data_IF_741999164137
#
_entry.id   IF_741999164137
#
_cell.length_a   1.000
_cell.length_b   1.000
_cell.length_c   1.000
_cell.angle_alpha   90.00
_cell.angle_beta   90.00
_cell.angle_gamma   90.00
#
_symmetry.space_group_name_H-M   'P 1'
#
loop_
_entity.id
_entity.type
_entity.pdbx_description
1 polymer ?
#
# COMPACT_ATOMS: atom_id res chain seq x y z
N UNK A 1 -10.12 1.96 17.08
CA UNK A 1 -8.78 2.56 16.66
C UNK A 1 -8.46 1.69 15.03
N UNK A 2 -7.55 0.41 15.64
CA UNK A 2 -7.06 -0.41 14.40
C UNK A 2 -8.21 -0.46 13.02
N UNK A 3 -9.26 -0.33 13.03
CA UNK A 3 -10.34 -0.17 11.82
C UNK A 3 -10.07 1.16 11.12
N UNK A 4 -9.86 2.37 11.90
CA UNK A 4 -9.95 3.40 11.56
C UNK A 4 -8.15 4.05 10.79
N UNK A 5 -7.66 3.35 11.49
CA UNK A 5 -6.23 3.07 11.21
C UNK A 5 -5.91 2.52 9.76
N UNK A 6 -6.11 1.31 9.51
CA UNK A 6 -6.78 0.63 8.04
C UNK A 6 -7.69 1.35 7.51
N UNK A 7 -8.78 2.17 7.55
CA UNK A 7 -9.31 3.00 6.83
C UNK A 7 -8.19 3.85 5.71
N UNK A 8 -7.62 4.47 6.70
CA UNK A 8 -6.79 5.42 6.77
C UNK A 8 -5.29 4.86 5.74
N UNK A 9 -5.25 4.17 6.40
CA UNK A 9 -3.87 3.55 5.39
C UNK A 9 -4.62 2.76 4.26
N UNK A 10 -5.08 2.50 3.99
CA UNK A 10 -5.71 1.85 2.39
C UNK A 10 -6.51 3.20 1.83
N UNK A 11 -6.77 4.29 2.14
CA UNK A 11 -7.22 5.56 1.66
C UNK A 11 -5.43 6.01 0.76
N UNK A 12 -4.87 6.19 1.25
CA UNK A 12 -3.04 6.33 0.99
C UNK A 12 -2.81 5.54 0.11
N UNK A 13 -2.84 4.26 0.13
CA UNK A 13 -2.24 3.49 -0.42
C UNK A 13 -2.50 3.25 -1.87
N UNK A 14 -3.94 2.66 -1.78
CA UNK A 14 -4.41 2.24 -3.07
C UNK A 14 -4.75 4.21 -3.33
N UNK A 15 -5.50 4.76 -2.86
CA UNK A 15 -5.08 6.05 -3.58
C UNK A 15 -4.10 6.76 -4.27
N UNK A 16 -3.48 6.43 -3.71
CA UNK A 16 -1.63 6.90 -4.59
C UNK A 16 -1.17 6.05 -5.50
N UNK A 17 -1.87 5.02 -5.33
CA UNK A 17 -1.20 3.92 -6.47
C UNK A 17 -2.68 3.69 -7.33
N UNK A 18 -3.72 4.23 -7.76
CA UNK A 18 -4.79 3.97 -8.14
C UNK A 18 -4.47 5.69 -9.22
N UNK A 19 -4.50 6.83 -8.51
CA UNK A 19 -3.93 8.23 -9.02
C UNK A 19 -2.69 8.63 -9.53
N UNK A 20 -1.88 7.41 -9.73
CA UNK A 20 -1.03 7.05 -10.61
C UNK A 20 -1.28 6.36 -11.58
N UNK A 21 -3.06 6.05 -12.15
CA UNK A 21 -3.88 6.19 -13.46
C UNK A 21 -3.46 7.27 -14.46
N UNK A 22 -3.54 8.93 -13.70
CA UNK A 22 -3.51 10.19 -14.15
C UNK A 22 -1.98 10.51 -14.42
N UNK A 23 -1.05 10.05 -13.70
CA UNK A 23 0.11 10.32 -14.10
C UNK A 23 0.71 9.68 -15.21
N UNK A 24 0.24 8.38 -15.22
CA UNK A 24 0.78 7.87 -16.31
C UNK A 24 0.24 8.23 -17.69
N UNK A 25 -0.87 8.84 -18.22
CA UNK A 25 -1.36 9.37 -18.85
C UNK A 25 -0.74 10.20 -19.60
N UNK A 26 0.00 11.01 -19.00
CA UNK A 26 1.03 12.67 -18.71
C UNK A 26 2.19 11.98 -18.95
N UNK A 27 2.53 10.89 -18.66
CA UNK A 27 4.52 10.24 -19.06
C UNK A 27 4.07 9.40 -19.84
N UNK A 28 3.43 8.45 -20.44
CA UNK A 28 2.64 8.23 -21.84
C UNK A 28 3.07 9.38 -22.98
N UNK A 29 2.59 10.40 -22.78
CA UNK A 29 2.93 11.35 -23.68
C UNK A 29 3.61 11.98 -24.34
N UNK A 30 4.44 12.06 -23.03
CA UNK A 30 5.76 13.08 -22.67
C UNK A 30 6.88 12.16 -23.25
N UNK A 31 7.15 11.04 -23.01
CA UNK A 31 7.52 9.68 -23.40
C UNK A 31 7.64 9.30 -25.00
N UNK A 32 6.85 9.43 -25.27
CA UNK A 32 6.69 8.99 -26.96
C UNK A 32 6.24 7.69 -27.25
N UNK A 33 5.88 7.06 -25.97
CA UNK A 33 6.13 5.31 -25.78
C UNK A 33 4.46 4.81 -26.47
N UNK A 34 5.39 3.83 -26.68
CA UNK A 34 3.53 2.80 -27.70
C UNK A 34 3.01 2.64 -25.94
N UNK A 35 1.37 2.61 -26.18
CA UNK A 35 0.60 2.00 -25.07
C UNK A 35 0.73 0.80 -24.58
N UNK A 36 1.45 0.17 -25.22
CA UNK A 36 1.19 -1.34 -25.51
C UNK A 36 3.02 -1.24 -23.95
N UNK A 37 3.64 -0.39 -24.07
CA UNK A 37 5.20 -0.92 -23.43
C UNK A 37 4.48 -0.24 -21.52
N UNK A 38 3.63 0.94 -21.70
CA UNK A 38 3.60 1.44 -20.52
C UNK A 38 2.63 0.64 -20.04
N UNK A 39 1.70 -0.33 -20.57
CA UNK A 39 0.33 -1.20 -19.91
C UNK A 39 1.49 -2.49 -19.35
N UNK A 40 2.47 -2.53 -19.34
CA UNK A 40 2.83 -3.85 -18.81
C UNK A 40 3.48 -3.08 -17.35
N UNK A 41 3.88 -1.55 -17.03
CA UNK A 41 4.42 -1.13 -15.44
C UNK A 41 3.17 -1.28 -14.73
N UNK A 42 1.53 -1.13 -15.42
CA UNK A 42 0.45 -1.31 -14.21
C UNK A 42 0.44 -2.87 -14.14
N UNK A 43 0.60 -3.84 -15.07
CA UNK A 43 0.21 -5.22 -15.00
C UNK A 43 1.38 -5.65 -14.04
N UNK A 44 2.61 -5.65 -14.08
CA UNK A 44 3.34 -5.61 -13.20
C UNK A 44 3.35 -5.20 -11.62
N UNK A 45 3.12 -3.97 -11.89
CA UNK A 45 2.37 -3.62 -10.36
C UNK A 45 1.24 -4.30 -9.83
N UNK A 46 0.35 -4.69 -10.36
CA UNK A 46 -0.68 -5.54 -10.10
C UNK A 46 -0.73 -6.70 -10.26
N UNK A 47 0.64 -7.38 -9.91
CA UNK A 47 0.97 -8.48 -10.19
C UNK A 47 1.83 -8.61 -8.68
N UNK A 48 2.39 -7.43 -8.04
CA UNK A 48 3.35 -7.34 -6.93
C UNK A 48 2.71 -8.30 -5.65
N UNK A 49 1.15 -7.61 -5.74
CA UNK A 49 1.14 -8.02 -4.03
C UNK A 49 0.74 -9.84 -3.74
N UNK A 50 0.41 -10.45 -5.46
CA UNK A 50 0.16 -11.39 -5.45
C UNK A 50 1.41 -12.38 -5.68
N UNK A 51 2.30 -12.23 -5.58
CA UNK A 51 3.81 -12.67 -5.51
C UNK A 51 4.80 -12.02 -4.30
N UNK A 52 4.14 -11.04 -3.90
CA UNK A 52 4.61 -10.37 -2.18
C UNK A 52 3.83 -11.27 -1.24
N UNK A 53 3.01 -11.91 -1.86
CA UNK A 53 1.55 -12.52 -0.28
C UNK A 53 3.02 -13.44 0.63
N UNK A 54 3.24 -14.50 -0.15
CA UNK A 54 3.84 -15.44 1.10
C UNK A 54 5.29 -14.68 1.40
N UNK A 55 6.02 -14.21 1.26
CA UNK A 55 7.35 -13.09 1.59
C UNK A 55 6.31 -12.26 2.36
N UNK A 56 5.49 -11.76 2.27
CA UNK A 56 4.76 -11.03 3.50
C UNK A 56 3.78 -11.60 4.66
N UNK A 57 3.82 -12.93 4.33
CA UNK A 57 3.39 -14.05 5.02
C UNK A 57 5.39 -14.40 6.12
N UNK A 58 5.45 -14.63 5.56
CA UNK A 58 6.95 -14.85 6.19
C UNK A 58 7.32 -14.05 7.00
N UNK A 59 7.79 -12.81 6.43
CA UNK A 59 7.87 -11.92 7.24
C UNK A 59 7.90 -10.96 8.08
N UNK A 60 6.37 -10.76 8.26
CA UNK A 60 5.28 -10.86 9.43
C UNK A 60 5.37 -11.73 10.17
N UNK A 61 5.43 -12.95 10.29
CA UNK A 61 5.19 -14.01 11.04
C UNK A 61 6.72 -13.85 11.95
N UNK A 62 7.65 -13.77 11.29
CA UNK A 62 9.12 -13.93 11.87
C UNK A 62 9.67 -12.23 12.26
N UNK A 63 9.51 -11.44 12.18
CA UNK A 63 9.62 -9.79 12.08
C UNK A 63 8.67 -9.01 12.92
N UNK A 64 7.18 -9.23 12.68
CA UNK A 64 6.14 -8.91 13.11
C UNK A 64 5.44 -7.78 12.37
N UNK A 65 4.29 -7.57 12.00
CA UNK A 65 3.79 -6.50 11.98
C UNK A 65 4.07 -5.53 11.36
N UNK A 66 4.47 -4.79 12.35
CA UNK A 66 5.00 -3.07 12.70
C UNK A 66 6.10 -3.16 11.43
N UNK A 67 7.37 -3.82 12.07
CA UNK A 67 8.63 -3.84 10.87
C UNK A 67 8.11 -4.46 9.32
N UNK A 68 7.02 -5.43 9.01
CA UNK A 68 6.77 -5.35 7.67
C UNK A 68 6.35 -4.05 6.57
N UNK A 69 5.00 -3.72 7.68
CA UNK A 69 4.61 -2.15 7.05
C UNK A 69 5.31 -0.92 7.27
N UNK A 70 6.94 -1.00 8.13
CA UNK A 70 7.59 0.11 8.42
C UNK A 70 8.82 -0.21 6.66
N UNK A 71 9.23 -1.56 6.89
CA UNK A 71 9.63 -1.63 5.75
C UNK A 71 9.37 -1.73 4.12
N UNK A 72 8.37 -1.90 3.75
CA UNK A 72 7.38 -1.64 2.56
C UNK A 72 7.26 -0.13 2.46
N UNK A 73 6.75 0.73 3.44
CA UNK A 73 6.96 1.83 3.32
C UNK A 73 8.31 2.85 3.10
N UNK A 74 9.08 2.34 3.73
CA UNK A 74 10.42 2.95 3.16
C UNK A 74 10.78 2.27 1.62
N UNK A 75 10.51 1.03 1.33
CA UNK A 75 10.82 0.92 -0.37
C UNK A 75 9.97 1.44 -0.69
N UNK A 76 8.74 1.68 -0.61
CA UNK A 76 7.62 2.53 -1.63
C UNK A 76 8.16 3.79 -1.99
N UNK A 77 9.13 4.54 -0.32
CA UNK A 77 9.88 5.80 -0.84
C UNK A 77 10.46 6.04 -1.73
N UNK A 78 11.56 4.67 -1.52
CA UNK A 78 12.69 4.89 -2.18
C UNK A 78 12.32 4.50 -3.98
N UNK A 79 11.52 3.59 -3.86
CA UNK A 79 10.77 3.15 -5.04
C UNK A 79 10.29 4.47 -5.96
N UNK A 80 9.19 5.12 -5.31
CA UNK A 80 8.52 6.83 -5.53
C UNK A 80 10.27 7.61 -6.00
N UNK A 81 10.83 7.73 -4.96
CA UNK A 81 11.61 8.83 -5.36
C UNK A 81 12.86 8.59 -6.31
N UNK A 82 13.01 7.48 -7.08
CA UNK A 82 14.16 7.00 -7.73
C UNK A 82 13.38 7.30 -8.80
N UNK A 83 11.90 7.37 -9.23
CA UNK A 83 11.29 8.36 -10.56
C UNK A 83 11.19 9.55 -11.14
N UNK A 84 12.28 10.03 -9.92
CA UNK A 84 12.71 11.23 -10.22
C UNK A 84 14.31 11.62 -10.87
N UNK A 85 14.79 10.17 -10.70
CA UNK A 85 15.92 9.91 -11.54
C UNK A 85 15.67 9.24 -12.97
N UNK A 86 14.49 8.96 -13.63
CA UNK A 86 14.40 7.95 -14.52
C UNK A 86 13.82 9.01 -15.40
N UNK A 87 14.93 8.05 -16.68
CA UNK A 87 15.08 8.82 -18.02
C UNK A 87 14.78 8.25 -19.13
N UNK A 88 13.89 7.16 -18.48
CA UNK A 88 13.28 6.29 -19.82
C UNK A 88 12.14 5.39 -18.99
N UNK A 89 11.05 4.91 -19.96
CA UNK A 89 9.97 4.12 -19.66
C UNK A 89 10.42 2.69 -19.10
N UNK A 90 11.47 1.91 -19.62
CA UNK A 90 11.73 0.85 -19.03
C UNK A 90 12.47 1.37 -17.66
N UNK A 91 13.34 1.95 -17.26
CA UNK A 91 13.82 2.07 -15.80
C UNK A 91 12.40 2.80 -14.64
N UNK A 92 11.50 3.46 -15.32
CA UNK A 92 10.22 3.77 -14.55
C UNK A 92 9.37 2.31 -14.45
N UNK A 93 9.41 1.33 -15.33
CA UNK A 93 8.90 0.28 -15.06
C UNK A 93 9.53 -0.88 -13.63
N UNK A 94 10.73 -0.81 -13.90
CA UNK A 94 11.42 -1.20 -12.78
C UNK A 94 11.57 -0.28 -11.38
N UNK A 95 11.44 1.04 -11.33
CA UNK A 95 11.32 1.39 -10.22
C UNK A 95 9.83 1.33 -9.61
N UNK A 96 8.95 2.18 -10.37
CA UNK A 96 7.64 2.11 -9.81
C UNK A 96 6.70 0.13 -10.11
N UNK A 97 6.46 -0.28 -10.97
CA UNK A 97 6.37 -1.74 -11.39
C UNK A 97 6.73 -2.22 -10.43
N UNK A 98 8.26 -2.48 -10.06
CA UNK A 98 8.66 -4.04 -8.88
C UNK A 98 9.55 -3.09 -7.85
N UNK A 99 9.76 -1.72 -7.85
CA UNK A 99 10.05 -1.47 -6.88
C UNK A 99 9.32 -1.34 -6.11
N UNK A 100 8.41 -0.20 -6.41
CA UNK A 100 7.19 0.37 -5.72
C UNK A 100 6.08 -0.47 -5.52
N UNK A 101 5.88 -1.34 -6.32
CA UNK A 101 5.30 -2.41 -6.39
C UNK A 101 5.22 -3.47 -5.25
N UNK A 102 6.81 -4.04 -4.90
CA UNK A 102 7.00 -4.75 -3.75
C UNK A 102 6.67 -3.68 -2.38
N UNK A 103 7.39 -2.69 -2.16
CA UNK A 103 6.87 -1.34 -1.69
C UNK A 103 5.63 -1.22 -1.13
N UNK A 104 4.59 -1.22 -1.85
CA UNK A 104 3.09 -1.03 -1.55
C UNK A 104 2.66 -2.56 -1.52
N UNK A 105 3.08 -3.40 -1.72
CA UNK A 105 2.02 -5.06 -1.48
C UNK A 105 2.60 -5.23 0.46
N UNK A 106 3.79 -4.86 0.76
CA UNK A 106 4.20 -5.80 2.12
C UNK A 106 3.02 -4.73 2.93
N UNK A 107 3.02 -3.42 3.10
CA UNK A 107 2.12 -2.92 4.10
C UNK A 107 0.52 -3.17 3.39
N UNK A 108 0.04 -3.30 2.30
CA UNK A 108 -1.39 -3.42 2.22
C UNK A 108 -1.67 -5.04 2.59
N UNK A 109 -0.53 -5.95 2.32
CA UNK A 109 -1.02 -7.14 3.09
C UNK A 109 -1.42 -7.17 4.46
N UNK A 110 -0.32 -6.56 5.12
CA UNK A 110 -0.49 -6.13 6.60
C UNK A 110 -1.75 -5.60 6.80
N UNK A 111 -2.41 -4.59 6.48
CA UNK A 111 -3.47 -3.84 6.73
C UNK A 111 -4.71 -4.96 6.22
N UNK A 112 -4.76 -5.73 5.42
CA UNK A 112 -5.30 -7.11 5.24
C UNK A 112 -5.37 -7.77 6.19
N UNK A 113 -4.82 -8.41 6.93
CA UNK A 113 -4.42 -9.44 7.36
C UNK A 113 -4.42 -9.04 9.25
N UNK A 114 -4.29 -7.53 9.22
CA UNK A 114 -4.52 -7.54 10.70
C UNK A 114 -5.99 -6.88 11.10
N UNK A 115 -7.05 -6.80 10.13
CA UNK A 115 -8.63 -6.46 10.45
C UNK A 115 -9.29 -7.91 10.65
N UNK A 116 -9.04 -8.90 10.03
CA UNK A 116 -9.37 -10.03 10.71
C UNK A 116 -9.01 -10.76 11.72
N UNK A 117 -7.61 -10.38 12.16
CA UNK A 117 -7.36 -10.74 13.26
C UNK A 117 -7.84 -10.06 14.81
N UNK A 118 -8.29 -8.78 14.21
CA UNK A 118 -9.02 -8.28 15.65
C UNK A 118 -10.26 -8.24 15.62
N UNK A 119 -11.04 -9.16 14.87
CA UNK A 119 -12.67 -8.82 14.85
C UNK A 119 -13.20 -10.10 14.36
N UNK A 120 -12.43 -11.37 15.36
CA UNK A 120 -13.27 -12.73 15.23
C UNK A 120 -15.07 -12.79 14.63
N UNK A 121 -15.76 -12.06 15.14
CA UNK A 121 -17.15 -12.46 15.27
C UNK A 121 -17.68 -11.32 14.09
N UNK A 122 -17.10 -10.15 13.51
CA UNK A 122 -17.79 -9.41 12.57
C UNK A 122 -16.82 -9.07 11.66
N UNK A 123 -15.79 -10.01 10.96
CA UNK A 123 -14.74 -9.93 9.95
C UNK A 123 -14.81 -9.18 8.81
N UNK A 124 -16.22 -9.63 8.04
CA UNK A 124 -16.47 -9.25 6.89
C UNK A 124 -17.33 -7.73 6.61
N UNK A 125 -18.00 -7.12 8.04
CA UNK A 125 -17.98 -5.74 8.27
C UNK A 125 -16.55 -5.42 8.50
N UNK A 126 -16.10 -5.57 8.94
CA UNK A 126 -14.43 -4.82 9.30
C UNK A 126 -14.12 -4.38 8.56
N UNK A 127 -13.48 -5.60 7.68
CA UNK A 127 -12.88 -5.31 6.49
C UNK A 127 -13.37 -5.00 5.51
N UNK A 128 -14.82 -4.72 4.99
CA UNK A 128 -15.48 -4.65 4.24
C UNK A 128 -15.57 -2.76 4.56
N UNK A 129 -15.53 -2.02 6.05
CA UNK A 129 -15.35 -0.90 5.97
C UNK A 129 -13.65 -0.31 5.94
N UNK A 130 -12.56 -1.05 6.70
CA UNK A 130 -11.54 -1.12 5.90
C UNK A 130 -11.17 -0.59 4.28
N UNK A 131 -11.83 -1.61 4.04
CA UNK A 131 -11.80 -1.75 2.31
C UNK A 131 -12.74 -0.42 1.29
N UNK A 132 -13.68 0.36 2.35
CA UNK A 132 -14.32 1.41 1.65
C UNK A 132 -13.24 2.28 1.34
N UNK A 133 -11.88 2.58 2.06
CA UNK A 133 -11.07 3.52 2.05
C UNK A 133 -10.22 3.59 1.03
N UNK A 134 -10.18 2.22 0.05
CA UNK A 134 -9.61 1.82 -1.06
C UNK A 134 -10.41 3.09 -2.37
N UNK A 135 -11.98 3.06 -2.12
CA UNK A 135 -12.39 3.43 -2.98
C UNK A 135 -12.51 4.60 -2.86
N UNK A 136 -12.57 5.65 -1.55
CA UNK A 136 -12.55 6.62 -1.42
C UNK A 136 -11.26 7.87 -1.62
N UNK A 137 -10.11 6.43 -1.15
CA UNK A 137 -8.61 7.45 -1.64
C UNK A 137 -9.01 7.78 -3.02
N UNK A 138 -8.66 7.23 -4.27
CA UNK A 138 -8.82 7.33 -5.50
C UNK A 138 -10.05 8.82 -5.77
N UNK A 139 -10.98 8.53 -5.21
CA UNK A 139 -11.67 9.89 -5.56
C UNK A 139 -11.27 11.08 -5.18
N UNK A 140 -10.58 11.17 -3.90
CA UNK A 140 -9.87 12.40 -3.61
C UNK A 140 -8.12 12.73 -3.99
N UNK A 141 -7.61 11.90 -3.79
CA UNK A 141 -5.84 11.83 -4.06
C UNK A 141 -6.00 12.15 -6.11
N UNK A 142 -7.09 11.90 -6.56
CA UNK A 142 -6.52 11.93 -8.15
C UNK A 142 -6.94 12.97 -8.73
N UNK A 143 -8.20 14.04 -8.75
CA UNK A 143 -8.18 15.25 -8.43
C UNK A 143 -7.20 16.20 -7.96
N UNK A 144 -6.67 15.64 -6.41
CA UNK A 144 -5.47 16.57 -5.92
C UNK A 144 -4.19 16.13 -6.82
N UNK A 145 -4.11 15.32 -7.30
CA UNK A 145 -2.67 14.59 -8.07
C UNK A 145 -2.71 15.44 -9.80
N UNK A 146 -4.22 15.63 -9.96
CA UNK A 146 -4.18 16.24 -11.17
C UNK A 146 -3.86 17.88 -11.18
N UNK A 147 -4.45 18.43 -9.45
CA UNK A 147 -4.20 19.74 -9.50
C UNK A 147 -2.32 20.18 -9.19
N UNK A 148 -1.60 19.15 -8.38
CA UNK A 148 -0.41 18.87 -8.41
C UNK A 148 0.45 19.01 -9.61
N UNK A 149 -0.18 17.76 -10.91
CA UNK A 149 0.34 17.78 -12.20
C UNK A 149 0.23 18.95 -12.46
N UNK A 150 -0.64 20.29 -12.80
CA UNK A 150 -0.32 21.10 -13.41
C UNK A 150 -0.18 22.62 -12.89
N UNK A 151 0.53 22.58 -11.47
CA UNK A 151 1.09 23.32 -11.18
C UNK A 151 2.38 23.28 -10.80
N UNK A 152 2.80 22.13 -10.08
CA UNK A 152 4.50 21.10 -9.98
C UNK A 152 4.97 21.08 -11.06
N UNK A 153 4.14 20.35 -12.27
CA UNK A 153 4.70 19.11 -13.35
C UNK A 153 4.45 17.90 -12.33
N UNK A 154 5.20 16.74 -13.37
CA UNK A 154 5.51 15.60 -12.47
C UNK A 154 5.86 15.26 -11.91
N UNK A 155 7.06 15.93 -12.13
CA UNK A 155 8.18 15.24 -11.06
C UNK A 155 8.01 15.45 -9.69
N UNK A 156 7.32 17.17 -9.57
CA UNK A 156 7.19 17.83 -8.29
C UNK A 156 5.79 16.78 -7.68
N UNK A 157 4.48 16.36 -8.66
CA UNK A 157 3.71 15.40 -7.87
C UNK A 157 4.22 14.29 -7.37
N UNK A 158 5.15 13.28 -8.11
CA UNK A 158 5.53 12.12 -7.74
C UNK A 158 6.30 11.90 -5.91
N UNK A 159 7.30 13.91 -6.10
CA UNK A 159 7.85 14.08 -4.88
C UNK A 159 6.98 14.15 -3.76
N UNK A 160 5.89 14.74 -3.72
CA UNK A 160 4.85 14.97 -2.92
C UNK A 160 4.17 14.02 -2.44
N UNK A 161 3.85 13.09 -3.37
CA UNK A 161 3.25 11.67 -3.26
C UNK A 161 4.18 10.60 -2.76
N UNK A 162 5.36 10.58 -2.86
CA UNK A 162 6.11 9.47 -2.19
C UNK A 162 6.38 10.52 -0.47
N UNK A 163 6.53 11.45 -0.27
CA UNK A 163 6.45 12.58 0.68
C UNK A 163 5.14 11.81 1.45
N UNK A 164 3.54 11.84 0.67
CA UNK A 164 2.26 11.37 1.70
C UNK A 164 2.56 9.51 2.14
N UNK A 165 3.32 9.17 1.23
CA UNK A 165 3.60 7.69 1.29
C UNK A 165 4.23 7.03 2.70
N UNK A 166 5.64 7.90 2.72
CA UNK A 166 6.33 8.26 3.77
C UNK A 166 5.53 7.93 5.43
N UNK A 167 4.66 9.35 4.99
CA UNK A 167 3.76 9.21 6.17
C UNK A 167 2.88 7.67 6.79
N UNK A 168 2.70 7.22 5.59
CA UNK A 168 1.48 5.53 6.00
C UNK A 168 2.84 5.13 6.76
N UNK A 169 3.83 4.78 6.45
CA UNK A 169 4.93 4.18 7.36
C UNK A 169 5.03 4.39 8.61
N UNK A 170 4.93 5.83 9.49
CA UNK A 170 5.02 5.71 10.39
C UNK A 170 3.51 5.82 10.71
N UNK A 171 2.46 5.87 10.02
CA UNK A 171 0.96 5.38 10.78
C UNK A 171 0.93 3.83 10.96
N UNK A 172 1.81 3.02 10.11
CA UNK A 172 1.55 1.83 10.22
C UNK A 172 2.78 1.24 11.69
N UNK A 173 3.25 1.59 11.58
CA UNK A 173 4.12 1.58 13.12
C UNK A 173 3.54 2.21 14.35
N UNK A 174 2.92 3.39 14.38
CA UNK A 174 2.09 3.42 15.54
C UNK A 174 0.71 2.72 15.85
N UNK A 175 0.04 2.00 14.66
CA UNK A 175 -1.23 1.36 14.91
C UNK A 175 -1.01 -0.25 15.01
N UNK A 176 0.21 -0.78 14.29
CA UNK A 176 -0.35 -2.21 14.78
C UNK A 176 0.44 -2.56 15.72
N UNK A 177 -0.09 -3.12 16.74
CA UNK A 177 0.72 -4.03 17.42
C UNK A 177 2.30 -4.90 17.43
N UNK A 178 2.68 -5.32 18.20
CA UNK A 178 4.03 -5.84 17.90
C UNK A 178 3.88 -7.18 18.26
N UNK A 179 2.80 -8.14 18.46
CA UNK A 179 2.51 -9.09 18.45
C UNK A 179 0.61 -9.80 18.92
N UNK A 180 0.50 -9.87 17.94
CA UNK A 180 -0.99 -10.72 17.70
C UNK A 180 -1.12 -12.18 17.97
N UNK A 181 0.54 -12.43 17.98
CA UNK A 181 0.39 -14.26 18.53
C UNK A 181 -0.07 -14.35 20.23
N UNK A 182 0.32 -13.21 21.00
CA UNK A 182 -0.23 -13.16 22.15
C UNK A 182 -1.76 -12.85 22.71
N UNK A 183 -2.71 -12.85 21.50
CA UNK A 183 -4.21 -12.87 21.47
C UNK A 183 -4.54 -14.34 21.33
N UNK A 184 -4.00 -14.88 20.12
CA UNK A 184 -3.93 -16.42 20.00
C UNK A 184 -3.88 -17.45 21.28
N UNK A 185 -3.31 -17.01 22.72
CA UNK A 185 -3.09 -17.63 23.72
C UNK A 185 -4.59 -17.34 24.78
N UNK A 186 -5.33 -16.22 24.62
CA UNK A 186 -6.24 -15.81 25.46
C UNK A 186 -7.27 -16.03 25.01
N UNK A 187 -7.81 -16.42 23.85
CA UNK A 187 -9.02 -16.86 23.36
C UNK A 187 -9.40 -18.09 23.47
N UNK A 188 -8.51 -18.99 22.86
CA UNK A 188 -8.29 -20.47 22.97
C UNK A 188 -8.57 -21.31 24.43
N UNK A 189 -8.20 -20.52 25.28
CA UNK A 189 -8.11 -20.96 26.92
C UNK A 189 -9.32 -20.77 27.46
N UNK A 190 -10.16 -19.48 26.80
CA UNK A 190 -11.16 -19.22 27.73
C UNK A 190 -12.95 -19.83 26.98
N UNK A 191 -12.65 -20.21 26.03
CA UNK A 191 -13.85 -21.59 25.35
C UNK A 191 -14.04 -22.62 25.70
N UNK A 192 -13.09 -23.05 26.57
CA UNK A 192 -12.40 -24.43 26.95
C UNK A 192 -13.12 -24.95 28.51
N UNK A 193 -13.14 -23.74 29.17
CA UNK A 193 -14.16 -23.79 30.43
C UNK A 193 -14.98 -22.88 30.98
N UNK A 194 -16.22 -22.93 29.75
CA UNK A 194 -17.88 -22.99 29.81
C UNK A 194 -18.57 -24.75 29.44
N UNK A 195 -17.96 -25.40 28.85
CA UNK A 195 -18.65 -26.73 28.94
C UNK A 195 -18.02 -27.87 29.74
N UNK A 196 -17.76 -27.60 31.12
CA UNK A 196 -17.35 -29.05 31.67
C UNK A 196 -17.95 -28.97 33.06
#
# INVERSE_FOLDING_TARGET
>A
MILFSAFIFNVIVDGCSYSFGVLYTRLVKDFKSSRSDTAWIGSVFASAPLLCGPVASFVTNRNGFQKASIFGGIIAFIGLFSILFAPSVEILCITFGVIGGIGFSLPYLVSSVIVPIYFHRKVALASGVAECGSGVGPLICTPLLEYLISEYGWRGAILITAGIVANTAVCGAVNIPLNPSSEKKDEGNNDTCKYA
#
